data_IF_158511182609
#
_entry.id   IF_158511182609
#
_cell.length_a   1.000
_cell.length_b   1.000
_cell.length_c   1.000
_cell.angle_alpha   90.00
_cell.angle_beta   90.00
_cell.angle_gamma   90.00
#
_symmetry.space_group_name_H-M   'P 1'
#
loop_
_entity.id
_entity.type
_entity.pdbx_description
1 polymer ?
#
# COMPACT_ATOMS: atom_id res chain seq x y z
N UNK A 1 24.44 -3.19 3.94
CA UNK A 1 23.31 -3.09 4.19
C UNK A 1 22.06 -2.68 4.13
N UNK A 2 20.58 -3.07 3.91
CA UNK A 2 19.66 -2.77 3.42
C UNK A 2 18.57 -1.66 4.40
N UNK A 3 18.30 -1.11 4.07
CA UNK A 3 17.10 0.00 4.62
C UNK A 3 16.06 0.00 4.65
N UNK A 4 15.35 -0.02 5.48
CA UNK A 4 13.86 -0.50 5.37
C UNK A 4 13.01 0.83 5.62
N UNK A 5 12.08 1.76 4.65
CA UNK A 5 11.60 3.15 5.38
C UNK A 5 10.04 2.37 5.96
N UNK A 6 9.62 3.15 6.66
CA UNK A 6 8.04 2.45 7.21
C UNK A 6 8.11 1.12 7.63
N UNK A 7 8.83 0.68 8.21
CA UNK A 7 9.28 -1.03 8.77
C UNK A 7 8.07 -1.17 9.46
N UNK A 8 7.53 -0.09 10.53
CA UNK A 8 6.07 -0.39 11.38
C UNK A 8 4.71 -0.55 10.87
N UNK A 9 4.78 -0.31 9.19
CA UNK A 9 4.12 -0.50 7.89
C UNK A 9 3.58 -1.75 8.00
N UNK A 10 2.16 -2.11 7.34
CA UNK A 10 1.89 -3.62 7.07
C UNK A 10 2.73 -4.17 6.17
N UNK A 11 3.19 -3.24 4.93
CA UNK A 11 3.86 -3.71 4.11
C UNK A 11 5.63 -4.01 4.25
N UNK A 12 6.05 -2.27 4.55
CA UNK A 12 7.44 -3.09 5.29
C UNK A 12 7.66 -3.93 6.51
N UNK A 13 6.65 -4.32 7.61
CA UNK A 13 6.75 -5.26 8.15
C UNK A 13 7.11 -7.04 7.85
N UNK A 14 5.95 -7.16 6.92
CA UNK A 14 6.30 -8.36 6.18
C UNK A 14 7.45 -8.24 5.02
N UNK A 15 8.04 -6.89 4.74
CA UNK A 15 9.55 -7.28 3.74
C UNK A 15 10.39 -7.41 4.80
N UNK A 16 10.51 -6.91 5.90
CA UNK A 16 11.13 -6.94 7.34
C UNK A 16 11.56 -8.50 7.95
N UNK A 17 10.39 -9.43 7.83
CA UNK A 17 10.38 -10.36 8.39
C UNK A 17 10.79 -11.39 7.29
N UNK A 18 10.68 -11.15 5.73
CA UNK A 18 11.25 -12.22 4.89
C UNK A 18 12.78 -11.59 4.35
N UNK A 19 13.06 -10.74 4.71
CA UNK A 19 14.70 -9.91 4.78
C UNK A 19 15.54 -11.00 6.02
N UNK A 20 15.09 -10.58 7.10
CA UNK A 20 15.94 -11.68 8.23
C UNK A 20 15.41 -12.97 8.16
N UNK A 21 14.53 -13.43 7.51
CA UNK A 21 14.62 -15.22 7.48
C UNK A 21 15.60 -15.36 6.27
N UNK A 22 15.71 -14.88 4.98
CA UNK A 22 16.48 -14.79 4.12
C UNK A 22 18.10 -14.33 4.61
N UNK A 23 18.59 -14.05 6.07
CA UNK A 23 19.42 -13.94 6.67
C UNK A 23 20.22 -12.80 6.23
N UNK A 24 19.53 -11.40 5.61
CA UNK A 24 19.97 -10.01 5.53
C UNK A 24 19.51 -9.29 6.40
N UNK A 25 21.27 -8.52 6.48
CA UNK A 25 21.56 -7.56 7.16
C UNK A 25 20.08 -6.41 7.49
N UNK A 26 19.36 -5.81 8.00
CA UNK A 26 18.19 -4.67 7.72
C UNK A 26 18.63 -3.94 8.49
N UNK A 27 18.76 -2.03 8.58
CA UNK A 27 18.14 -1.38 9.06
C UNK A 27 16.52 -0.63 9.10
N UNK A 28 15.84 -0.61 9.72
CA UNK A 28 14.52 -0.14 9.49
C UNK A 28 14.43 0.51 10.01
N UNK A 29 13.93 1.89 9.81
CA UNK A 29 13.47 3.36 10.19
C UNK A 29 11.67 3.79 10.71
N UNK A 30 11.52 4.48 11.63
CA UNK A 30 10.63 4.47 12.33
C UNK A 30 10.23 5.89 12.61
N UNK A 31 8.87 6.31 12.57
CA UNK A 31 8.56 8.01 12.89
C UNK A 31 8.00 6.97 14.33
N UNK A 32 7.00 7.55 14.55
CA UNK A 32 5.89 6.97 15.90
C UNK A 32 5.78 5.67 16.16
N UNK A 33 5.90 4.59 15.28
CA UNK A 33 5.18 3.84 16.21
C UNK A 33 6.68 2.25 15.80
N UNK A 34 7.36 2.07 16.98
CA UNK A 34 8.25 1.52 17.00
C UNK A 34 8.34 -0.27 16.39
N UNK A 35 9.28 -0.82 15.67
CA UNK A 35 9.24 -1.83 15.69
C UNK A 35 9.62 -3.04 16.92
N UNK A 36 8.42 -3.94 17.29
CA UNK A 36 8.73 -4.05 18.63
C UNK A 36 8.48 -5.59 18.68
N UNK A 37 8.02 -6.65 17.55
CA UNK A 37 7.97 -7.76 16.97
C UNK A 37 8.57 -8.40 16.77
N UNK A 38 10.17 -7.64 16.37
CA UNK A 38 11.75 -8.56 15.95
C UNK A 38 12.32 -8.57 17.27
N UNK A 39 13.01 -10.08 17.83
CA UNK A 39 14.17 -9.87 18.25
C UNK A 39 15.34 -10.97 17.45
N UNK A 40 15.76 -10.19 16.38
CA UNK A 40 16.79 -10.79 15.95
C UNK A 40 18.34 -9.80 15.56
N UNK A 41 19.50 -10.22 15.24
CA UNK A 41 20.34 -9.74 15.46
C UNK A 41 21.23 -9.03 14.67
N UNK A 42 20.17 -9.24 13.10
CA UNK A 42 20.25 -8.75 11.88
C UNK A 42 19.69 -7.81 11.86
N UNK A 43 18.99 -7.24 12.89
CA UNK A 43 17.67 -6.25 12.89
C UNK A 43 18.24 -5.16 13.52
N UNK A 44 18.74 -3.28 12.63
CA UNK A 44 18.37 -2.55 13.49
C UNK A 44 17.81 -1.68 13.62
N UNK A 45 16.57 -1.04 14.63
CA UNK A 45 15.77 -0.59 14.55
C UNK A 45 16.16 1.10 15.20
N UNK A 46 15.72 2.23 13.92
CA UNK A 46 15.93 3.86 14.05
C UNK A 46 15.02 4.51 13.92
N UNK A 47 14.92 5.35 15.57
CA UNK A 47 13.73 6.41 15.19
C UNK A 47 13.80 7.51 14.32
N UNK A 48 13.75 7.62 12.73
CA UNK A 48 14.05 8.50 11.89
C UNK A 48 12.92 9.23 11.31
N UNK A 49 12.22 10.21 11.22
CA UNK A 49 11.13 11.26 10.07
C UNK A 49 12.08 11.35 8.85
N UNK A 50 11.53 10.97 7.75
CA UNK A 50 11.82 11.11 6.56
C UNK A 50 11.66 12.36 5.95
N UNK A 51 11.10 13.14 6.95
CA UNK A 51 11.12 14.56 6.72
C UNK A 51 12.54 15.11 7.35
N UNK A 52 13.21 14.24 8.27
CA UNK A 52 14.27 15.08 9.00
C UNK A 52 15.80 14.68 7.94
N UNK A 53 16.48 15.65 7.32
CA UNK A 53 16.88 15.38 6.39
C UNK A 53 18.47 14.75 7.19
N UNK A 54 18.77 15.51 8.01
CA UNK A 54 20.01 15.51 8.73
C UNK A 54 19.79 13.59 9.45
N UNK A 55 19.45 13.24 10.02
CA UNK A 55 18.32 11.94 10.51
C UNK A 55 18.53 10.90 9.39
N UNK A 56 17.62 11.31 8.24
CA UNK A 56 18.12 10.30 7.05
C UNK A 56 19.55 10.32 6.53
N UNK A 57 20.37 11.43 6.58
CA UNK A 57 22.00 11.52 6.13
C UNK A 57 22.22 10.49 7.21
N UNK A 58 22.41 10.71 8.46
CA UNK A 58 23.22 9.52 9.57
C UNK A 58 22.25 8.60 9.08
N UNK A 59 21.04 8.06 8.90
CA UNK A 59 20.34 6.19 8.34
C UNK A 59 21.23 5.92 7.29
N UNK A 60 21.41 6.83 6.59
CA UNK A 60 21.77 6.30 5.07
C UNK A 60 23.39 5.58 5.66
N UNK A 61 24.45 5.62 6.81
CA UNK A 61 25.63 5.42 6.37
C UNK A 61 25.30 4.03 6.59
N UNK A 62 26.37 3.04 5.34
CA UNK A 62 26.93 1.77 4.99
C UNK A 62 25.70 1.21 4.87
N UNK A 63 25.04 2.14 3.46
CA UNK A 63 23.31 1.61 3.29
C UNK A 63 23.56 1.55 1.64
N UNK A 64 23.21 0.47 1.08
CA UNK A 64 23.62 -0.14 -0.35
C UNK A 64 22.36 0.03 -0.96
N UNK A 65 21.19 -0.54 -0.45
CA UNK A 65 20.12 -1.03 -1.08
C UNK A 65 19.10 0.11 -0.03
N UNK A 66 17.83 0.43 -0.95
CA UNK A 66 16.83 0.67 -0.30
C UNK A 66 15.31 0.38 -0.38
N UNK A 67 14.46 0.12 0.78
CA UNK A 67 13.31 -0.24 0.24
C UNK A 67 12.46 0.93 0.52
N UNK A 68 11.91 1.71 0.05
CA UNK A 68 11.31 3.21 0.62
C UNK A 68 9.31 2.51 0.83
N UNK A 69 9.51 1.97 1.94
CA UNK A 69 8.11 1.73 1.83
C UNK A 69 6.56 2.89 2.58
N UNK A 70 7.97 4.10 3.35
CA UNK A 70 7.14 5.12 4.44
C UNK A 70 6.13 5.62 3.35
N UNK A 71 4.90 5.90 4.23
CA UNK A 71 4.05 6.53 3.51
C UNK A 71 2.63 6.34 3.68
N UNK A 72 1.86 7.68 3.28
CA UNK A 72 0.85 7.94 4.49
C UNK A 72 -0.77 7.72 3.20
N UNK A 73 -1.59 7.01 3.68
CA UNK A 73 -3.03 6.93 3.33
C UNK A 73 -4.04 7.72 4.10
N UNK A 74 -4.67 7.86 3.61
CA UNK A 74 -5.75 9.08 4.05
C UNK A 74 -6.57 9.66 3.04
N UNK A 75 -8.00 9.36 3.47
CA UNK A 75 -9.05 10.35 2.29
C UNK A 75 -9.58 11.08 3.40
N UNK A 76 -9.02 11.41 4.17
CA UNK A 76 -9.84 12.57 5.06
C UNK A 76 -9.31 14.27 4.75
N UNK A 77 -10.05 15.23 4.06
CA UNK A 77 -9.40 15.46 3.48
C UNK A 77 -8.57 17.33 4.55
N UNK A 78 -8.91 16.47 5.78
CA UNK A 78 -8.10 17.36 6.90
C UNK A 78 -6.11 16.75 6.88
N UNK A 79 -6.06 15.77 6.45
CA UNK A 79 -4.93 15.09 6.54
C UNK A 79 -3.99 15.58 4.55
N UNK A 80 -4.48 16.48 3.76
CA UNK A 80 -4.03 16.88 2.56
C UNK A 80 -2.84 17.51 2.59
N UNK A 81 -2.33 18.54 3.46
CA UNK A 81 -1.27 18.74 4.01
C UNK A 81 -0.14 17.91 3.88
N UNK A 82 -0.49 17.02 5.24
CA UNK A 82 0.46 15.70 5.51
C UNK A 82 0.24 14.96 4.63
N UNK A 83 -0.41 14.15 3.70
CA UNK A 83 -0.37 13.42 2.39
C UNK A 83 0.64 14.20 1.70
N UNK A 84 1.13 15.71 1.07
CA UNK A 84 1.58 16.23 0.55
C UNK A 84 3.61 16.23 0.81
N UNK A 85 3.25 16.41 2.01
CA UNK A 85 4.36 16.44 2.98
C UNK A 85 5.15 15.12 3.04
N UNK A 86 4.39 13.99 3.80
CA UNK A 86 5.13 12.59 3.47
C UNK A 86 5.39 11.85 2.46
N UNK A 87 4.44 11.60 1.62
CA UNK A 87 4.26 11.09 0.51
C UNK A 87 5.06 12.05 -0.92
N UNK A 88 5.26 12.95 -0.92
CA UNK A 88 6.18 14.43 -1.99
C UNK A 88 7.79 14.46 -1.29
N UNK A 89 7.18 15.55 -0.44
CA UNK A 89 8.61 15.91 0.28
C UNK A 89 9.33 14.82 0.87
N UNK A 90 8.84 13.62 1.92
CA UNK A 90 9.60 12.43 2.32
C UNK A 90 10.24 12.16 1.82
N UNK A 91 9.40 11.47 0.64
CA UNK A 91 10.13 10.73 -0.94
C UNK A 91 11.19 11.68 -1.93
N UNK A 92 11.05 12.97 -1.97
CA UNK A 92 12.47 13.67 -2.20
C UNK A 92 13.42 13.25 -1.25
N UNK A 93 13.20 13.41 0.09
CA UNK A 93 14.46 13.55 0.51
C UNK A 93 14.85 12.04 0.83
N UNK A 94 14.71 10.63 0.68
CA UNK A 94 14.94 9.62 0.17
C UNK A 94 15.67 9.87 -0.71
N UNK A 95 14.95 10.15 -1.88
CA UNK A 95 15.74 10.18 -3.17
C UNK A 95 16.96 10.97 -3.07
N UNK A 96 16.92 11.85 -2.52
CA UNK A 96 18.13 12.98 -2.03
C UNK A 96 19.32 11.95 -1.21
N UNK A 97 18.89 11.31 -0.32
CA UNK A 97 19.97 10.34 0.40
C UNK A 97 20.57 9.36 -0.09
N UNK A 98 19.42 8.77 -0.94
CA UNK A 98 20.02 7.91 -1.48
C UNK A 98 20.90 8.48 -2.99
N UNK A 99 20.84 9.29 -3.54
CA UNK A 99 21.87 9.78 -4.14
C UNK A 99 22.96 10.12 -3.81
N UNK A 100 23.63 11.06 -2.68
CA UNK A 100 24.27 11.49 -1.67
C UNK A 100 25.30 10.27 -0.93
N UNK A 101 24.17 9.28 -0.56
CA UNK A 101 24.97 7.54 0.14
C UNK A 101 25.52 6.89 -1.10
N UNK A 102 25.22 7.16 -2.76
CA UNK A 102 25.99 6.52 -3.81
C UNK A 102 25.01 5.01 -3.45
N UNK A 103 23.88 5.27 -3.20
CA UNK A 103 22.76 3.61 -2.94
C UNK A 103 22.75 3.20 -4.39
N UNK A 104 23.01 1.65 -4.35
CA UNK A 104 23.25 0.88 -5.81
C UNK A 104 21.83 0.23 -5.92
N UNK A 105 20.30 0.46 -5.00
CA UNK A 105 19.31 0.17 -6.22
C UNK A 105 18.34 1.04 -4.92
N UNK A 106 17.25 1.77 -5.51
CA UNK A 106 16.21 1.86 -4.55
C UNK A 106 14.68 0.81 -5.28
N UNK A 107 13.82 0.39 -4.47
CA UNK A 107 12.19 -0.03 -4.63
C UNK A 107 11.69 0.88 -3.24
N UNK A 108 10.98 1.48 -4.51
CA UNK A 108 9.59 2.90 -4.35
C UNK A 108 8.86 2.12 -4.31
N UNK A 109 7.82 1.85 -3.26
CA UNK A 109 6.42 1.84 -3.23
C UNK A 109 5.34 2.60 -3.25
N UNK A 110 4.93 2.55 -4.56
CA UNK A 110 3.72 4.16 -4.94
C UNK A 110 2.43 3.60 -4.72
N UNK A 111 1.37 3.39 -5.67
CA UNK A 111 0.33 2.83 -5.52
C UNK A 111 -0.60 2.94 -6.98
N UNK A 112 -1.34 1.93 -7.49
CA UNK A 112 -2.08 2.11 -8.95
C UNK A 112 -3.06 3.18 -8.65
N UNK A 113 -3.29 4.05 -7.44
CA UNK A 113 -3.42 5.09 -7.16
C UNK A 113 -2.98 6.53 -7.85
N UNK A 114 -1.71 6.35 -8.33
CA UNK A 114 -0.79 7.19 -9.04
C UNK A 114 -0.83 6.66 -10.28
N UNK A 115 -1.66 5.98 -10.76
CA UNK A 115 -1.74 6.03 -12.44
C UNK A 115 -2.85 6.66 -12.56
N UNK A 116 -3.21 6.96 -14.21
CA UNK A 116 -4.27 7.89 -14.62
C UNK A 116 -5.50 6.52 -14.28
N UNK A 117 -6.88 7.24 -14.31
CA UNK A 117 -7.86 5.86 -14.92
C UNK A 117 -8.59 6.29 -16.04
N UNK A 118 -8.69 5.48 -17.05
CA UNK A 118 -9.08 5.11 -18.64
C UNK A 118 -10.63 4.94 -18.52
N UNK A 119 -10.59 5.29 -19.29
CA UNK A 119 -12.72 5.12 -20.09
C UNK A 119 -13.22 3.44 -19.48
N UNK A 120 -14.35 3.91 -19.07
CA UNK A 120 -14.78 2.16 -18.75
C UNK A 120 -14.72 1.11 -19.54
N UNK A 121 -13.94 -0.11 -18.87
CA UNK A 121 -14.14 -1.17 -19.77
C UNK A 121 -12.61 -1.17 -20.45
N UNK A 122 -11.71 -0.38 -20.12
CA UNK A 122 -9.90 -1.03 -20.18
C UNK A 122 -10.02 -1.05 -19.07
N UNK A 123 -8.21 -2.15 -19.15
CA UNK A 123 -7.58 -2.38 -17.95
C UNK A 123 -6.51 -1.63 -17.80
N UNK A 124 -6.70 -0.93 -16.49
CA UNK A 124 -5.11 -0.07 -15.88
C UNK A 124 -3.31 -1.07 -16.07
N UNK A 125 -2.71 -0.34 -17.29
CA UNK A 125 -1.55 -0.65 -17.41
C UNK A 125 -0.58 0.47 -16.79
N UNK A 126 0.82 -0.23 -16.52
CA UNK A 126 2.06 0.93 -16.59
C UNK A 126 2.10 1.94 -17.60
N UNK A 127 1.43 2.25 -18.73
CA UNK A 127 1.65 3.15 -19.67
C UNK A 127 0.75 4.23 -19.49
N UNK A 128 -0.42 4.01 -18.50
CA UNK A 128 -1.47 5.03 -17.84
C UNK A 128 -0.68 6.18 -17.66
N UNK A 129 -0.88 7.43 -18.13
CA UNK A 129 -0.16 8.56 -17.21
C UNK A 129 -1.33 9.45 -16.38
N UNK A 130 -1.25 9.37 -14.78
CA UNK A 130 -2.28 10.54 -14.78
C UNK A 130 -2.23 11.74 -15.19
N UNK A 131 -3.78 12.15 -15.26
CA UNK A 131 -4.24 13.41 -15.90
C UNK A 131 -4.76 14.17 -14.47
N UNK A 132 -4.91 15.31 -14.16
CA UNK A 132 -6.27 16.11 -13.58
C UNK A 132 -7.62 15.52 -13.45
N UNK A 133 -8.17 15.11 -14.68
CA UNK A 133 -9.24 14.56 -15.50
C UNK A 133 -9.90 12.73 -15.02
N UNK A 134 -8.11 12.42 -14.75
CA UNK A 134 -8.48 10.80 -14.33
C UNK A 134 -8.45 10.61 -12.90
N UNK A 135 -7.90 11.64 -12.11
CA UNK A 135 -8.28 11.17 -10.46
C UNK A 135 -8.16 12.66 -9.57
N UNK A 136 -9.37 12.32 -8.88
CA UNK A 136 -9.45 13.35 -8.27
C UNK A 136 -9.49 13.07 -6.61
N UNK A 137 -8.10 11.70 -6.48
CA UNK A 137 -7.85 11.45 -4.96
C UNK A 137 -7.00 12.18 -4.55
N UNK A 138 -7.02 12.97 -3.49
CA UNK A 138 -5.40 13.65 -2.82
C UNK A 138 -4.21 12.48 -2.73
N UNK A 139 -5.10 11.28 -1.85
CA UNK A 139 -4.19 10.99 -2.02
C UNK A 139 -3.36 10.12 -3.11
N UNK A 140 -4.15 10.18 -4.24
CA UNK A 140 -3.67 9.05 -5.32
C UNK A 140 -2.39 10.52 -6.14
N UNK A 141 -2.90 11.51 -6.45
CA UNK A 141 -2.23 12.85 -6.25
C UNK A 141 -0.91 12.87 -5.96
N UNK A 142 -0.42 12.72 -4.53
CA UNK A 142 0.42 12.81 -3.94
C UNK A 142 1.02 11.64 -3.55
N UNK A 143 0.90 10.31 -4.38
CA UNK A 143 1.64 9.54 -4.94
C UNK A 143 2.22 9.13 -6.01
N UNK A 144 1.29 9.88 -6.74
CA UNK A 144 1.86 10.53 -8.13
C UNK A 144 3.35 11.35 -8.18
N UNK A 145 3.13 11.94 -7.46
CA UNK A 145 4.04 13.14 -7.23
C UNK A 145 5.15 13.16 -6.56
N UNK A 146 4.95 12.18 -5.62
CA UNK A 146 6.61 11.50 -4.85
C UNK A 146 6.64 10.14 -5.67
N UNK A 147 5.73 9.03 -6.97
CA UNK A 147 6.60 8.87 -7.87
C UNK A 147 7.55 9.55 -9.15
N UNK A 148 7.35 10.64 -9.31
CA UNK A 148 7.91 11.84 -9.77
C UNK A 148 9.25 11.95 -9.23
N UNK A 149 9.53 12.39 -8.52
CA UNK A 149 10.10 12.52 -7.47
C UNK A 149 11.40 11.24 -7.70
N UNK A 150 10.63 9.76 -7.67
CA UNK A 150 11.61 9.19 -8.29
C UNK A 150 12.34 8.70 -9.56
N UNK A 151 11.45 9.58 -10.28
CA UNK A 151 12.08 9.59 -11.78
C UNK A 151 12.57 10.62 -11.28
N UNK A 152 12.76 11.77 -11.33
CA UNK A 152 14.00 12.94 -11.32
C UNK A 152 15.32 12.04 -10.85
N UNK A 153 15.14 11.33 -9.33
CA UNK A 153 16.40 10.72 -8.98
C UNK A 153 16.81 9.81 -10.19
N UNK A 154 15.87 9.09 -10.63
CA UNK A 154 16.91 7.98 -12.45
C UNK A 154 17.09 9.19 -13.10
N UNK A 155 16.51 9.94 -13.34
CA UNK A 155 17.38 11.04 -14.33
C UNK A 155 18.54 11.75 -13.67
N UNK A 156 18.98 11.56 -12.82
CA UNK A 156 20.25 12.22 -11.95
C UNK A 156 21.03 10.79 -11.73
N UNK A 157 20.84 10.01 -12.28
CA UNK A 157 21.45 8.65 -12.12
C UNK A 157 21.35 7.40 -11.38
N UNK A 158 19.93 7.55 -10.23
CA UNK A 158 19.46 6.78 -9.29
C UNK A 158 19.37 5.22 -9.93
N UNK A 159 19.56 4.18 -9.55
CA UNK A 159 19.01 2.77 -9.84
C UNK A 159 17.69 2.47 -9.20
N UNK A 160 16.37 3.09 -9.63
CA UNK A 160 15.06 2.66 -9.39
C UNK A 160 13.94 1.74 -9.79
N UNK A 161 13.79 1.13 -9.33
CA UNK A 161 11.92 0.66 -9.42
C UNK A 161 11.29 1.07 -8.74
N UNK A 162 9.82 1.16 -9.30
CA UNK A 162 8.62 1.56 -8.99
C UNK A 162 7.48 0.41 -9.13
N UNK A 163 6.78 -0.11 -7.49
CA UNK A 163 5.78 -1.00 -7.79
C UNK A 163 4.63 -0.09 -7.44
N UNK A 164 3.29 -0.18 -8.40
CA UNK A 164 2.31 0.15 -7.78
C UNK A 164 1.22 -0.44 -7.52
N UNK A 165 1.31 -1.07 -6.47
CA UNK A 165 0.26 -2.09 -5.43
C UNK A 165 -1.24 -1.38 -5.83
N UNK A 166 -1.83 -3.07 -5.68
CA UNK A 166 -3.49 -2.80 -5.78
C UNK A 166 -3.99 -2.38 -4.40
N UNK A 167 -4.79 -2.90 -3.63
CA UNK A 167 -5.09 -3.15 -2.41
C UNK A 167 -4.41 -4.55 -1.57
N UNK A 168 -3.73 -3.97 -0.63
CA UNK A 168 -3.03 -5.01 0.17
C UNK A 168 -3.02 -5.44 1.29
N UNK A 169 -3.34 -7.07 1.20
CA UNK A 169 -4.01 -7.76 1.80
C UNK A 169 -3.12 -8.32 2.95
N UNK A 170 -2.93 -8.27 4.39
CA UNK A 170 -2.67 -8.34 5.18
C UNK A 170 -2.82 -8.23 6.83
N UNK A 171 -2.25 -9.59 7.92
CA UNK A 171 -2.87 -8.92 9.18
C UNK A 171 -2.06 -8.14 9.92
N UNK A 172 -2.47 -6.63 9.66
CA UNK A 172 -1.85 -5.56 10.54
C UNK A 172 -2.54 -4.93 11.59
N UNK A 173 -2.76 -3.68 11.97
CA UNK A 173 -3.45 -3.15 12.24
C UNK A 173 -5.00 -3.25 12.50
N UNK A 174 -5.60 -4.02 13.20
CA UNK A 174 -7.07 -3.99 13.24
C UNK A 174 -8.05 -2.65 13.16
N UNK A 175 -7.32 -1.68 13.49
CA UNK A 175 -7.97 -0.38 13.14
C UNK A 175 -7.51 0.30 12.30
N UNK A 176 -6.82 -0.50 11.50
CA UNK A 176 -5.95 0.71 9.91
C UNK A 176 -5.91 -0.16 8.76
N UNK A 177 -5.77 0.78 7.82
CA UNK A 177 -5.88 0.43 6.44
C UNK A 177 -6.58 -0.88 5.93
N UNK A 178 -6.11 -2.09 5.09
CA UNK A 178 -7.13 -2.65 4.97
C UNK A 178 -7.54 -3.96 5.83
N UNK A 179 -6.96 -3.90 6.72
CA UNK A 179 -7.06 -4.91 8.02
C UNK A 179 -8.57 -4.17 8.58
N UNK A 180 -8.99 -3.22 8.42
CA UNK A 180 -10.55 -2.50 8.84
C UNK A 180 -11.14 -3.41 7.98
N UNK A 181 -11.50 -3.76 6.97
CA UNK A 181 -12.13 -3.90 5.72
C UNK A 181 -12.65 -5.46 6.47
N UNK A 182 -11.29 -6.28 6.95
CA UNK A 182 -11.79 -7.74 7.76
C UNK A 182 -11.55 -7.58 9.26
N UNK A 183 -12.08 -6.55 10.02
CA UNK A 183 -12.10 -6.12 11.65
C UNK A 183 -14.46 -5.65 10.95
N UNK A 184 -14.67 -4.80 9.73
CA UNK A 184 -16.28 -4.47 9.40
C UNK A 184 -16.62 -5.80 9.10
N UNK A 185 -16.15 -6.55 8.34
CA UNK A 185 -16.83 -7.87 8.13
C UNK A 185 -16.90 -9.15 9.02
N UNK A 186 -15.59 -9.30 10.10
CA UNK A 186 -15.74 -9.79 11.46
C UNK A 186 -16.92 -9.47 12.59
N UNK A 187 -17.52 -8.37 12.60
CA UNK A 187 -18.65 -7.58 13.01
C UNK A 187 -19.68 -7.66 12.01
N UNK A 188 -20.17 -8.75 10.88
CA UNK A 188 -20.90 -8.90 10.54
C UNK A 188 -21.91 -7.35 9.93
N UNK A 189 -20.79 -6.88 9.53
CA UNK A 189 -21.27 -5.55 8.51
C UNK A 189 -21.86 -5.80 7.20
N UNK A 190 -23.50 -5.18 6.91
CA UNK A 190 -24.55 -5.93 6.28
C UNK A 190 -24.64 -6.11 4.71
N UNK A 191 -23.71 -4.66 4.71
CA UNK A 191 -23.54 -4.00 3.30
C UNK A 191 -22.26 -4.47 2.39
N UNK A 192 -22.94 -4.35 1.24
CA UNK A 192 -21.53 -4.64 -0.33
C UNK A 192 -21.84 -4.27 -1.05
N UNK A 193 -21.03 -4.01 -2.07
CA UNK A 193 -20.82 -3.17 -3.29
C UNK A 193 -20.50 -4.07 -4.30
N UNK A 194 -21.19 -4.06 -5.58
CA UNK A 194 -20.75 -4.36 -6.49
C UNK A 194 -19.23 -3.84 -7.70
N UNK A 195 -18.93 -2.95 -6.88
CA UNK A 195 -17.52 -2.26 -7.66
C UNK A 195 -16.01 -3.92 -7.49
N UNK A 196 -15.67 -3.63 -8.67
CA UNK A 196 -14.35 -4.40 -8.62
C UNK A 196 -13.03 -3.40 -8.76
N UNK A 197 -12.14 -4.41 -8.01
CA UNK A 197 -10.70 -4.06 -7.72
C UNK A 197 -9.58 -5.16 -8.02
N UNK A 198 -8.32 -4.64 -7.62
CA UNK A 198 -6.88 -5.50 -7.55
C UNK A 198 -7.16 -5.61 -6.30
N UNK A 199 -6.90 -6.59 -6.10
CA UNK A 199 -6.13 -7.38 -4.49
C UNK A 199 -4.86 -7.97 -4.37
N UNK A 200 -3.79 -8.23 -3.46
CA UNK A 200 -2.61 -8.90 -3.42
C UNK A 200 -2.35 -9.19 -2.11
N UNK A 201 -1.92 -10.43 -1.79
CA UNK A 201 -1.35 -10.71 -0.44
C UNK A 201 0.12 -9.59 -0.20
N UNK A 202 0.08 -9.13 1.26
CA UNK A 202 1.33 -8.40 1.47
C UNK A 202 2.55 -8.99 1.42
N UNK A 203 2.92 -10.18 1.37
CA UNK A 203 4.01 -11.08 1.31
C UNK A 203 4.07 -11.50 0.13
N UNK A 204 3.13 -11.63 -0.87
CA UNK A 204 3.74 -11.55 -2.59
C UNK A 204 4.02 -10.02 -3.00
N UNK A 205 3.33 -8.66 -2.33
CA UNK A 205 4.17 -7.80 -2.31
C UNK A 205 5.72 -7.55 -2.29
N UNK A 206 6.17 -7.95 -0.90
CA UNK A 206 7.48 -8.24 -0.36
C UNK A 206 7.82 -9.22 -1.33
N UNK A 207 7.95 -9.77 -1.45
CA UNK A 207 8.20 -11.07 -2.45
C UNK A 207 8.81 -10.40 -4.04
N UNK A 208 8.18 -9.62 -4.24
CA UNK A 208 8.15 -8.65 -5.83
C UNK A 208 9.20 -7.90 -5.14
N UNK A 209 8.92 -7.06 -4.73
CA UNK A 209 10.10 -6.08 -3.85
C UNK A 209 11.39 -6.51 -4.34
N UNK A 210 11.57 -7.96 -3.39
CA UNK A 210 13.04 -8.56 -3.13
C UNK A 210 13.51 -8.96 -4.50
N UNK A 211 12.33 -9.68 -5.46
CA UNK A 211 12.73 -10.26 -6.44
C UNK A 211 13.88 -8.75 -7.84
N UNK A 212 12.65 -8.15 -7.37
CA UNK A 212 13.15 -6.93 -8.29
C UNK A 212 14.48 -6.22 -7.66
N UNK A 213 14.72 -5.75 -6.37
CA UNK A 213 15.83 -5.67 -5.84
C UNK A 213 17.14 -6.55 -6.32
N UNK A 214 16.96 -7.90 -6.29
CA UNK A 214 18.01 -8.50 -6.78
C UNK A 214 18.04 -8.60 -8.67
N UNK A 215 17.35 -8.43 -9.49
CA UNK A 215 17.30 -8.17 -10.51
C UNK A 215 18.06 -6.91 -11.18
N UNK A 216 18.33 -7.00 -12.56
CA UNK A 216 19.22 -5.73 -13.41
C UNK A 216 18.15 -5.18 -13.44
N UNK A 217 16.35 -5.44 -13.33
CA UNK A 217 15.82 -4.30 -13.81
C UNK A 217 15.95 -2.57 -13.45
N UNK A 218 15.73 -1.82 -14.20
CA UNK A 218 16.15 -0.71 -13.44
C UNK A 218 14.99 0.50 -14.68
N UNK A 219 14.62 1.82 -14.02
CA UNK A 219 14.02 2.36 -14.31
C UNK A 219 12.82 2.43 -15.18
N UNK A 220 11.77 1.42 -13.82
CA UNK A 220 10.91 0.65 -14.41
C UNK A 220 9.73 0.53 -13.66
N UNK A 221 9.07 0.68 -13.56
CA UNK A 221 7.50 0.35 -13.01
C UNK A 221 6.28 -0.56 -12.96
N UNK A 222 6.05 -0.73 -12.02
CA UNK A 222 4.92 -2.77 -12.12
C UNK A 222 3.82 -2.32 -11.46
N UNK A 223 2.71 -2.91 -12.11
CA UNK A 223 1.41 -3.35 -10.90
C UNK A 223 1.92 -4.04 -10.15
N UNK A 224 1.31 -4.66 -9.18
CA UNK A 224 1.44 -5.57 -8.11
C UNK A 224 0.10 -5.74 -7.49
N UNK A 225 -0.78 -6.94 -8.66
CA UNK A 225 -2.10 -7.18 -8.20
C UNK A 225 -2.25 -8.83 -8.52
N UNK A 226 -3.06 -9.44 -7.82
CA UNK A 226 -2.73 -10.64 -7.71
C UNK A 226 -3.94 -10.93 -8.77
N UNK A 227 -5.34 -10.49 -8.05
CA UNK A 227 -6.48 -10.78 -8.72
C UNK A 227 -7.45 -9.82 -8.61
N UNK A 228 -8.31 -9.43 -9.71
CA UNK A 228 -9.91 -8.68 -10.40
C UNK A 228 -11.32 -9.28 -9.35
N UNK A 229 -11.21 -9.05 -8.39
CA UNK A 229 -12.45 -9.09 -7.97
C UNK A 229 -13.55 -8.52 -7.27
N UNK A 230 -14.69 -8.56 -7.27
CA UNK A 230 -15.47 -7.35 -6.82
C UNK A 230 -15.59 -7.37 -4.99
N UNK A 231 -15.94 -6.41 -4.75
CA UNK A 231 -15.81 -6.28 -3.33
C UNK A 231 -16.84 -7.15 -2.48
N UNK A 232 -17.95 -7.56 -3.10
CA UNK A 232 -19.08 -9.12 -3.06
C UNK A 232 -18.69 -10.17 -2.31
N UNK A 233 -18.10 -10.37 -3.22
CA UNK A 233 -17.17 -11.39 -3.62
C UNK A 233 -15.86 -11.79 -2.48
N UNK A 234 -15.02 -10.68 -2.27
CA UNK A 234 -14.13 -10.34 -1.24
C UNK A 234 -14.62 -10.53 0.20
N UNK A 235 -15.49 -10.28 0.24
CA UNK A 235 -16.41 -10.13 1.87
C UNK A 235 -17.10 -11.40 1.86
N UNK A 236 -17.39 -11.94 0.71
CA UNK A 236 -17.95 -13.07 0.68
C UNK A 236 -17.06 -14.17 1.79
N UNK A 237 -15.81 -14.31 0.84
CA UNK A 237 -14.98 -15.07 1.34
C UNK A 237 -13.86 -15.01 2.73
N UNK A 238 -13.94 -13.57 3.42
CA UNK A 238 -13.76 -13.14 4.66
C UNK A 238 -14.71 -13.47 5.41
N UNK A 239 -16.10 -13.44 5.39
CA UNK A 239 -17.17 -13.76 6.05
C UNK A 239 -17.24 -15.39 6.19
N UNK A 240 -16.64 -16.13 5.23
CA UNK A 240 -16.71 -17.58 5.37
C UNK A 240 -15.51 -17.75 5.91
N UNK A 241 -14.50 -17.35 5.98
CA UNK A 241 -13.10 -17.49 6.70
C UNK A 241 -13.39 -17.28 8.55
N UNK A 242 -14.13 -15.97 8.73
CA UNK A 242 -13.96 -15.83 9.66
C UNK A 242 -15.32 -16.90 10.63
N UNK A 243 -16.43 -17.47 9.64
CA UNK A 243 -17.58 -18.14 10.16
C UNK A 243 -18.44 -17.22 10.29
N UNK A 244 -18.60 -15.81 9.78
CA UNK A 244 -19.63 -15.10 9.87
C UNK A 244 -20.82 -15.40 8.89
N UNK A 245 -21.92 -14.18 9.66
CA UNK A 245 -23.00 -13.73 8.10
C UNK A 245 -22.18 -13.00 6.89
N UNK A 246 -22.32 -13.44 6.19
CA UNK A 246 -21.82 -12.80 4.53
C UNK A 246 -22.58 -11.81 4.36
N UNK A 247 -22.04 -11.12 3.85
CA UNK A 247 -22.84 -9.02 3.41
C UNK A 247 -24.34 -9.45 2.69
N UNK A 248 -25.87 -9.09 2.83
CA UNK A 248 -26.78 -9.42 1.89
C UNK A 248 -27.09 -8.48 1.60
N UNK A 249 -27.04 -6.90 2.45
CA UNK A 249 -27.46 -5.36 1.42
C UNK A 249 -26.63 -4.81 0.51
N UNK A 250 -27.07 -4.85 -0.42
CA UNK A 250 -26.00 -4.19 -2.14
C UNK A 250 -26.69 -2.74 -1.62
N UNK A 251 -25.42 -1.43 -1.27
CA UNK A 251 -25.02 -0.49 -1.99
C UNK A 251 -25.76 -0.42 -2.86
N UNK A 252 -26.28 0.90 -3.11
CA UNK A 252 -26.80 1.60 -4.42
C UNK A 252 -25.79 2.67 -4.56
N UNK A 253 -25.61 3.23 -5.42
CA UNK A 253 -25.16 4.96 -5.86
C UNK A 253 -26.10 5.94 -4.90
N UNK A 254 -27.14 5.90 -4.65
CA UNK A 254 -28.01 6.67 -4.33
C UNK A 254 -27.81 5.83 -2.95
N UNK A 255 -27.64 5.18 -2.21
CA UNK A 255 -27.23 5.13 -0.44
C UNK A 255 -26.18 5.46 0.07
N UNK A 256 -25.22 4.83 -1.06
CA UNK A 256 -23.61 5.79 -1.14
C UNK A 256 -23.62 7.14 -1.11
N UNK A 257 -24.38 7.89 -2.20
CA UNK A 257 -24.09 9.32 -2.29
C UNK A 257 -25.37 9.63 -1.29
N UNK A 258 -26.33 9.30 -0.60
CA UNK A 258 -26.64 9.38 0.87
C UNK A 258 -25.93 9.76 2.26
N UNK A 259 -25.29 8.26 1.94
CA UNK A 259 -24.44 7.86 3.68
C UNK A 259 -23.15 8.62 3.65
N UNK A 260 -22.43 9.15 2.25
CA UNK A 260 -21.15 9.86 2.52
C UNK A 260 -21.60 11.62 2.80
N UNK A 261 -22.62 12.03 2.37
CA UNK A 261 -23.01 13.21 3.12
C UNK A 261 -23.34 13.45 4.65
N UNK A 262 -24.00 11.87 5.04
CA UNK A 262 -24.37 12.46 6.63
C UNK A 262 -23.53 12.13 7.10
N UNK A 263 -21.73 11.03 6.82
CA UNK A 263 -21.04 11.15 7.54
C UNK A 263 -20.35 12.73 7.27
N UNK A 264 -20.11 12.73 6.10
CA UNK A 264 -19.12 14.73 5.82
C UNK A 264 -20.16 15.41 6.81
N UNK A 265 -20.93 15.58 7.17
CA UNK A 265 -21.83 16.28 8.10
C UNK A 265 -21.59 15.80 9.67
N UNK A 266 -21.61 13.89 9.76
CA UNK A 266 -21.17 13.96 11.36
C UNK A 266 -19.95 14.22 11.35
N UNK A 267 -18.72 14.35 10.87
CA UNK A 267 -17.12 14.69 10.97
C UNK A 267 -17.10 16.03 10.97
N UNK A 268 -18.06 16.84 10.74
CA UNK A 268 -17.81 18.73 10.95
C UNK A 268 -18.24 18.70 12.31
N UNK A 269 -19.29 18.20 12.64
CA UNK A 269 -19.57 18.29 14.40
C UNK A 269 -18.84 17.50 15.22
N UNK A 270 -18.43 16.38 15.05
CA UNK A 270 -17.73 15.85 15.75
C UNK A 270 -16.10 15.84 16.42
N UNK A 271 -15.47 16.27 14.68
CA UNK A 271 -14.07 16.57 14.33
C UNK A 271 -13.52 15.26 14.34
N UNK A 272 -14.35 14.19 14.10
CA UNK A 272 -14.01 12.30 13.76
C UNK A 272 -14.03 12.50 12.08
N UNK A 273 -12.86 11.69 11.36
CA UNK A 273 -12.36 11.67 10.32
C UNK A 273 -14.13 10.94 9.75
N UNK A 274 -14.65 11.00 8.32
CA UNK A 274 -15.93 10.19 7.89
C UNK A 274 -15.62 9.05 7.65
N UNK A 275 -16.48 7.92 8.02
CA UNK A 275 -16.04 6.64 7.60
C UNK A 275 -16.15 6.21 6.10
N UNK A 276 -16.91 7.32 5.25
CA UNK A 276 -17.04 7.01 3.99
C UNK A 276 -16.84 8.41 3.45
N UNK A 277 -16.24 8.54 2.66
CA UNK A 277 -16.21 10.18 1.63
C UNK A 277 -16.55 9.85 0.37
N UNK A 278 -16.95 10.89 -0.44
CA UNK A 278 -17.41 10.78 -1.82
C UNK A 278 -16.47 10.26 -2.82
N UNK A 279 -14.78 10.32 -2.52
CA UNK A 279 -14.23 9.27 -3.26
C UNK A 279 -14.09 8.40 -3.01
N UNK A 280 -14.11 7.46 -2.09
CA UNK A 280 -14.26 6.15 -1.48
C UNK A 280 -15.64 5.42 -1.62
N UNK A 281 -16.39 6.13 -1.32
CA UNK A 281 -17.70 5.66 -2.24
C UNK A 281 -18.10 5.43 -3.65
N UNK A 282 -17.53 6.47 -4.34
CA UNK A 282 -17.15 6.05 -6.10
C UNK A 282 -16.35 4.82 -6.38
N UNK A 283 -15.05 4.71 -5.67
CA UNK A 283 -14.64 3.46 -5.88
C UNK A 283 -14.76 2.38 -5.67
N UNK A 284 -15.69 2.54 -4.54
CA UNK A 284 -16.44 1.01 -4.49
C UNK A 284 -17.51 0.94 -4.99
N UNK A 285 -18.24 1.50 -5.45
CA UNK A 285 -18.92 1.61 -7.30
C UNK A 285 -18.32 0.90 -7.82
N UNK A 286 -17.10 1.39 -8.24
CA UNK A 286 -16.44 1.78 -9.87
C UNK A 286 -16.12 0.22 -10.22
N UNK A 287 -16.08 -0.30 -11.51
CA UNK A 287 -15.24 -1.48 -11.68
C UNK A 287 -14.33 -0.99 -12.35
N UNK A 288 -13.08 -1.78 -11.95
CA UNK A 288 -11.51 -1.17 -12.31
C UNK A 288 -10.69 -2.74 -12.45
N UNK A 289 -10.21 -2.93 -13.16
CA UNK A 289 -9.47 -4.17 -13.75
C UNK A 289 -8.19 -3.56 -13.71
N UNK A 290 -7.08 -4.46 -13.34
CA UNK A 290 -5.44 -3.97 -13.64
C UNK A 290 -4.91 -5.36 -14.28
N UNK A 291 -4.08 -4.97 -14.79
CA UNK A 291 -3.35 -5.57 -15.84
C UNK A 291 -1.66 -5.94 -15.28
N UNK A 292 -1.65 -7.10 -14.62
CA UNK A 292 -0.20 -7.60 -13.99
C UNK A 292 0.66 -8.13 -15.10
N UNK A 293 0.44 -7.85 -16.13
CA UNK A 293 1.22 -9.04 -17.10
C UNK A 293 2.85 -8.60 -17.27
N UNK A 294 2.99 -7.46 -17.10
CA UNK A 294 4.82 -6.71 -16.84
C UNK A 294 5.16 -7.47 -15.99
N UNK A 295 4.41 -7.21 -14.80
CA UNK A 295 5.66 -7.87 -13.65
C UNK A 295 5.85 -9.17 -13.98
N UNK A 296 4.55 -10.63 -14.10
CA UNK A 296 4.89 -11.48 -14.31
C UNK A 296 5.68 -11.98 -15.67
N UNK A 297 5.91 -11.66 -16.41
CA UNK A 297 6.99 -11.36 -17.86
C UNK A 297 8.55 -10.78 -17.36
N UNK A 298 8.69 -9.86 -16.23
CA UNK A 298 9.62 -9.43 -15.70
C UNK A 298 10.51 -10.65 -15.11
N UNK A 299 9.37 -11.38 -14.35
CA UNK A 299 9.67 -12.22 -13.02
C UNK A 299 9.08 -13.72 -13.35
N UNK A 300 9.62 -14.65 -14.35
CA UNK A 300 9.20 -15.32 -14.81
C UNK A 300 8.76 -15.98 -13.91
N UNK A 301 9.67 -16.40 -12.82
CA UNK A 301 9.39 -17.51 -11.67
C UNK A 301 8.27 -17.33 -9.57
N UNK A 302 8.16 -15.94 -10.48
CA UNK A 302 7.25 -15.07 -9.12
C UNK A 302 5.79 -15.55 -9.64
N UNK A 303 5.00 -16.06 -8.48
CA UNK A 303 3.60 -16.42 -8.57
C UNK A 303 2.86 -15.93 -7.26
N UNK A 304 1.62 -15.35 -7.51
CA UNK A 304 0.90 -14.65 -6.95
C UNK A 304 -0.08 -16.06 -5.96
N UNK A 305 -0.16 -15.47 -4.94
CA UNK A 305 -1.37 -16.30 -4.14
C UNK A 305 -2.32 -15.80 -4.55
N UNK A 306 -3.63 -17.04 -4.27
CA UNK A 306 -4.73 -16.60 -4.92
C UNK A 306 -5.30 -15.66 -3.49
N UNK A 307 -6.34 -14.68 -4.13
CA UNK A 307 -6.95 -14.08 -3.15
C UNK A 307 -7.64 -14.65 -2.02
N UNK A 308 -7.84 -16.02 -2.39
CA UNK A 308 -8.87 -16.31 -1.04
C UNK A 308 -8.33 -17.18 -0.19
N UNK A 309 -6.99 -17.68 -0.70
CA UNK A 309 -6.14 -18.38 0.51
C UNK A 309 -4.89 -17.44 1.18
N UNK A 310 -5.18 -16.10 0.47
CA UNK A 310 -4.66 -15.09 0.81
C UNK A 310 -5.79 -14.76 2.00
N UNK A 311 -6.83 -14.51 2.35
CA UNK A 311 -7.98 -14.46 3.05
C UNK A 311 -8.08 -15.29 4.29
N UNK A 312 -7.85 -16.50 3.82
CA UNK A 312 -8.00 -17.47 4.54
C UNK A 312 -6.88 -17.51 5.66
N UNK A 313 -5.71 -17.41 5.05
CA UNK A 313 -4.20 -17.07 5.94
C UNK A 313 -4.40 -16.02 6.86
N UNK A 314 -4.70 -14.63 6.37
CA UNK A 314 -5.11 -13.79 6.78
C UNK A 314 -6.48 -13.36 7.94
N UNK A 315 -7.47 -14.54 7.75
CA UNK A 315 -8.17 -14.59 9.06
C UNK A 315 -8.06 -15.22 10.35
N UNK A 316 -7.41 -16.30 9.69
CA UNK A 316 -6.37 -17.42 10.68
C UNK A 316 -5.14 -16.48 11.80
N UNK A 317 -4.79 -15.53 10.90
CA UNK A 317 -3.63 -14.83 11.68
C UNK A 317 -4.07 -13.51 12.52
N UNK A 318 -5.56 -13.29 11.94
CA UNK A 318 -5.95 -11.98 12.74
C UNK A 318 -6.88 -12.55 13.92
N UNK A 319 -7.27 -14.13 13.84
CA UNK A 319 -7.76 -14.45 15.26
C UNK A 319 -7.27 -14.67 15.98
N UNK A 320 -5.89 -15.00 15.87
CA UNK A 320 -4.66 -15.07 16.98
C UNK A 320 -4.35 -14.11 17.61
N UNK A 321 -3.49 -12.80 16.51
CA UNK A 321 -3.30 -11.60 17.12
C UNK A 321 -4.29 -10.91 17.97
N UNK A 322 -6.00 -10.92 17.89
CA UNK A 322 -6.96 -10.37 18.32
C UNK A 322 -7.53 -11.32 19.57
N UNK A 323 -7.14 -12.18 19.45
CA UNK A 323 -7.59 -13.49 20.74
C UNK A 323 -9.04 -13.41 20.22
N UNK A 324 -9.71 -13.82 18.88
CA UNK A 324 -11.07 -13.53 18.29
C UNK A 324 -11.66 -15.33 18.62
N UNK A 325 -12.76 -15.85 19.05
CA UNK A 325 -13.21 -16.88 19.21
C UNK A 325 -14.04 -16.94 17.50
#
# INVERSE_FOLDING_TARGET
MILVTGGAGLLGNALIEILLYNGEKVKAIYNKTSLTSFNNANLITEKCDILDVYALEDAMQEITEVYHCAGLVSFNPKDEKKLYSINVDGTANIVNACLNAGVKKLVHVSSVAALGRIRPGQMINEKMEWTPETSNSKYGHSKYLGEMEVWRGVAEGLNAVVINPTIILGAGNWNEGSSKIFKSVYNEFPWYTEGTTGFVDVKDVATAMILLMQSDITSEKFIVSAENISYKEMFTMMAKAFGKKVPSKKVTAFIAALTWRLENIKSKFTGIAPLLTRETANTALTKVEYDNSKLLKALPDFKYRSVQNSIINICADLKILQNLN
#
